data_IF_449855218074
#
_entry.id   IF_449855218074
#
_cell.length_a   1.000
_cell.length_b   1.000
_cell.length_c   1.000
_cell.angle_alpha   90.00
_cell.angle_beta   90.00
_cell.angle_gamma   90.00
#
_symmetry.space_group_name_H-M   'P 1'
#
loop_
_entity.id
_entity.type
_entity.pdbx_description
1 polymer ?
#
# COMPACT_ATOMS: atom_id res chain seq x y z
N UNK A 1 -9.95 -3.02 8.01
CA UNK A 1 -8.82 -3.33 6.93
C UNK A 1 -9.79 -3.78 5.75
N UNK A 2 -8.88 -3.25 4.01
CA UNK A 2 -9.28 -3.46 3.18
C UNK A 2 -8.51 -4.31 2.06
N UNK A 3 -9.18 -5.20 1.37
CA UNK A 3 -8.13 -5.74 0.51
C UNK A 3 -8.62 -5.28 -1.25
N UNK A 4 -7.67 -4.43 -1.70
CA UNK A 4 -7.91 -4.45 -3.17
C UNK A 4 -7.17 -5.70 -4.13
N UNK A 5 -8.63 -6.02 -5.25
CA UNK A 5 -7.72 -6.64 -5.92
C UNK A 5 -7.09 -6.52 -7.19
N UNK A 6 -5.78 -5.84 -7.47
CA UNK A 6 -5.16 -5.53 -7.94
C UNK A 6 -3.60 -5.88 -7.90
N UNK A 7 -3.20 -6.11 -9.05
CA UNK A 7 -2.03 -6.78 -9.60
C UNK A 7 -0.80 -5.52 -9.49
N UNK A 8 0.06 -5.48 -8.79
CA UNK A 8 1.48 -4.82 -8.39
C UNK A 8 2.60 -5.09 -9.47
N UNK A 9 3.13 -4.30 -9.79
CA UNK A 9 4.84 -4.38 -10.38
C UNK A 9 6.08 -5.15 -9.03
N UNK A 10 6.87 -5.51 -10.16
CA UNK A 10 8.33 -5.81 -9.10
C UNK A 10 8.82 -5.21 -8.62
N UNK A 11 8.45 -3.44 -8.55
CA UNK A 11 9.15 -2.70 -8.02
C UNK A 11 9.98 -1.76 -8.41
N UNK A 12 11.21 -0.67 -8.63
CA UNK A 12 11.55 0.37 -9.13
C UNK A 12 12.55 -0.27 -10.21
N UNK A 13 13.00 -1.48 -10.03
CA UNK A 13 13.96 -2.02 -11.51
C UNK A 13 13.90 -2.52 -12.58
N UNK A 14 12.22 -2.25 -12.61
CA UNK A 14 11.68 -2.90 -13.56
C UNK A 14 11.87 -1.98 -14.65
N UNK A 15 11.94 -1.89 -15.73
CA UNK A 15 11.66 -1.23 -16.63
C UNK A 15 10.43 -1.01 -17.20
N UNK A 16 9.47 0.01 -16.89
CA UNK A 16 8.29 0.11 -17.44
C UNK A 16 7.98 0.47 -18.93
N UNK A 17 7.41 -0.76 -19.39
CA UNK A 17 6.73 -0.15 -20.60
C UNK A 17 5.58 0.85 -20.86
N UNK A 18 4.96 1.02 -21.73
CA UNK A 18 3.50 1.12 -21.36
C UNK A 18 2.27 0.55 -20.87
N UNK A 19 2.70 -0.40 -21.29
CA UNK A 19 1.36 -1.32 -20.92
C UNK A 19 1.34 -1.10 -19.16
N UNK A 20 2.61 -1.51 -18.52
CA UNK A 20 3.14 -1.44 -17.48
C UNK A 20 2.28 0.15 -16.59
N UNK A 21 2.81 1.19 -17.21
CA UNK A 21 2.56 2.46 -17.04
C UNK A 21 0.85 2.29 -16.61
N UNK A 22 0.20 1.54 -18.00
CA UNK A 22 -1.43 1.85 -17.96
C UNK A 22 -1.72 0.90 -16.84
N UNK A 23 -1.70 0.08 -16.52
CA UNK A 23 -1.69 -1.08 -15.50
C UNK A 23 -1.84 -0.42 -13.97
N UNK A 24 -0.37 0.14 -13.85
CA UNK A 24 -0.25 1.02 -12.74
C UNK A 24 -1.22 1.94 -12.49
N UNK A 25 -1.64 3.09 -12.97
CA UNK A 25 -2.69 4.27 -13.30
C UNK A 25 -3.97 3.42 -12.84
N UNK A 26 -3.97 2.50 -13.64
CA UNK A 26 -5.49 1.57 -13.43
C UNK A 26 -5.77 1.16 -12.03
N UNK A 27 -4.99 0.58 -11.30
CA UNK A 27 -4.40 -0.13 -10.54
C UNK A 27 -4.21 0.96 -9.28
N UNK A 28 -4.01 2.59 -9.62
CA UNK A 28 -3.99 3.23 -8.50
C UNK A 28 -5.79 4.03 -8.47
N UNK A 29 -6.61 4.18 -9.83
CA UNK A 29 -7.72 4.38 -9.89
C UNK A 29 -8.65 3.41 -8.59
N UNK A 30 -8.35 2.42 -8.95
CA UNK A 30 -8.98 0.90 -8.00
C UNK A 30 -8.55 1.38 -7.19
N UNK A 31 -7.56 1.47 -6.42
CA UNK A 31 -7.29 2.06 -4.85
C UNK A 31 -8.15 3.11 -4.36
N UNK A 32 -7.99 4.23 -5.21
CA UNK A 32 -8.87 5.14 -5.01
C UNK A 32 -10.57 5.05 -4.45
N UNK A 33 -11.22 4.43 -5.35
CA UNK A 33 -12.31 3.76 -5.33
C UNK A 33 -12.85 3.01 -4.24
N UNK A 34 -12.18 1.83 -3.89
CA UNK A 34 -11.88 1.43 -2.47
C UNK A 34 -11.98 2.03 -1.80
N UNK A 35 -11.00 3.20 -1.19
CA UNK A 35 -10.14 4.44 -0.36
C UNK A 35 -11.70 4.88 0.23
N UNK A 36 -12.54 5.37 -1.02
CA UNK A 36 -13.60 6.55 -0.99
C UNK A 36 -14.90 5.17 0.22
N UNK A 37 -14.55 3.87 -0.04
CA UNK A 37 -16.25 3.31 0.65
C UNK A 37 -15.86 2.95 2.14
N UNK A 38 -14.55 3.82 2.49
CA UNK A 38 -13.88 3.47 3.80
C UNK A 38 -13.79 4.80 5.12
N UNK A 39 -14.01 4.42 6.51
CA UNK A 39 -13.56 5.15 7.30
C UNK A 39 -12.46 5.66 7.17
N UNK A 40 -12.13 7.12 7.24
CA UNK A 40 -10.77 6.89 7.96
C UNK A 40 -10.27 6.98 8.89
N UNK A 41 -9.03 6.64 8.96
CA UNK A 41 -8.39 6.73 10.32
C UNK A 41 -8.04 8.19 11.07
N UNK A 42 -7.89 8.43 12.11
CA UNK A 42 -7.73 9.69 12.70
C UNK A 42 -5.86 9.55 12.61
N UNK A 43 -5.16 10.30 12.04
CA UNK A 43 -3.88 11.10 12.41
C UNK A 43 -3.85 11.20 13.80
N UNK A 44 -2.47 10.99 14.66
CA UNK A 44 -1.29 10.14 13.93
C UNK A 44 -1.73 8.51 14.20
N UNK A 45 -1.18 7.69 13.13
CA UNK A 45 -1.87 6.30 12.73
C UNK A 45 -0.46 5.41 11.99
N UNK A 46 -0.66 4.36 12.17
CA UNK A 46 0.01 2.92 11.48
C UNK A 46 -0.60 2.85 10.23
N UNK A 47 0.18 2.65 8.93
CA UNK A 47 -0.95 1.60 8.01
C UNK A 47 0.28 0.81 7.58
N UNK A 48 -0.43 -0.49 7.34
CA UNK A 48 1.02 -1.31 6.87
C UNK A 48 -0.11 -1.81 5.38
N UNK A 49 0.81 -1.92 4.63
CA UNK A 49 0.56 -2.33 3.05
C UNK A 49 0.94 -3.68 3.06
N UNK A 50 0.55 -4.94 2.56
CA UNK A 50 0.88 -6.24 2.34
C UNK A 50 0.70 -6.37 1.06
N UNK A 51 1.62 -6.76 0.32
CA UNK A 51 1.70 -6.92 -1.35
C UNK A 51 1.46 -8.21 -1.54
N UNK A 52 0.04 -9.01 -2.10
CA UNK A 52 -0.44 -10.33 -2.22
C UNK A 52 -0.33 -10.75 -3.62
N UNK A 53 0.45 -11.34 -3.37
CA UNK A 53 1.21 -12.23 -5.05
C UNK A 53 1.45 -13.65 -5.35
N UNK A 54 0.76 -14.66 -6.31
CA UNK A 54 0.77 -16.29 -6.36
C UNK A 54 2.15 -16.59 -6.28
N UNK A 55 3.08 -15.55 -6.45
CA UNK A 55 4.53 -15.95 -6.84
C UNK A 55 5.33 -15.58 -5.73
N UNK A 56 6.73 -16.32 -5.73
CA UNK A 56 7.72 -15.51 -5.16
C UNK A 56 7.97 -14.00 -4.96
N UNK A 57 7.92 -13.40 -3.75
CA UNK A 57 8.46 -12.48 -3.11
C UNK A 57 9.43 -11.99 -3.69
N UNK A 58 9.49 -9.96 -3.49
CA UNK A 58 10.19 -9.20 -3.75
C UNK A 58 11.03 -8.84 -2.36
N UNK A 59 12.49 -8.45 -2.75
CA UNK A 59 13.44 -7.65 -1.43
C UNK A 59 12.80 -6.34 -1.16
N UNK A 60 13.27 -5.70 -0.04
CA UNK A 60 12.39 -5.10 0.68
C UNK A 60 12.59 -3.70 -0.45
N UNK A 61 13.47 -3.18 -0.97
CA UNK A 61 13.42 -1.88 -1.61
C UNK A 61 12.58 -2.01 -2.80
N UNK A 62 11.62 -3.06 -3.78
CA UNK A 62 10.93 -3.46 -4.37
C UNK A 62 9.83 -3.80 -4.23
N UNK A 63 9.62 -4.06 -2.70
CA UNK A 63 8.68 -4.31 -2.29
C UNK A 63 7.92 -2.99 -2.19
N UNK A 64 8.35 -1.87 -1.31
CA UNK A 64 7.97 -0.39 -0.87
C UNK A 64 8.19 0.04 -2.47
N UNK A 65 8.86 -0.08 -3.12
CA UNK A 65 8.14 0.80 -5.08
C UNK A 65 7.46 0.29 -5.63
N UNK A 66 6.76 -1.26 -4.96
CA UNK A 66 5.86 -1.94 -5.69
C UNK A 66 4.31 -1.53 -5.55
N UNK A 67 4.68 -0.79 -3.88
CA UNK A 67 3.94 -0.49 -3.13
C UNK A 67 3.50 0.90 -3.19
N UNK A 68 3.98 2.03 -3.56
CA UNK A 68 4.24 3.40 -3.91
C UNK A 68 3.00 3.96 -4.37
N UNK A 69 2.89 3.50 -5.28
CA UNK A 69 1.49 3.85 -6.09
C UNK A 69 0.06 3.88 -5.10
N UNK A 70 0.26 2.72 -4.50
CA UNK A 70 -0.93 2.86 -3.38
C UNK A 70 -0.70 3.86 -2.31
N UNK A 71 0.18 3.56 -1.60
CA UNK A 71 0.80 4.26 -0.82
C UNK A 71 0.26 5.41 -0.86
N UNK A 72 1.01 6.37 -2.20
CA UNK A 72 0.65 7.76 -2.31
C UNK A 72 -0.82 8.07 -2.65
N UNK A 73 -1.87 7.08 -2.61
CA UNK A 73 -3.34 7.40 -2.97
C UNK A 73 -3.88 7.37 -1.63
N UNK A 74 -3.21 6.45 -0.69
CA UNK A 74 -3.19 6.36 0.99
C UNK A 74 -2.76 7.89 1.49
N UNK A 75 -2.19 8.43 1.58
CA UNK A 75 -1.19 9.58 2.04
C UNK A 75 -2.50 10.96 1.32
N UNK A 76 -2.81 10.42 0.10
CA UNK A 76 -3.48 11.81 -0.41
C UNK A 76 -4.90 11.85 0.20
N UNK A 77 -5.69 10.35 0.72
CA UNK A 77 -6.62 10.21 0.62
C UNK A 77 -6.95 10.77 2.07
N UNK A 78 -5.81 10.42 3.07
CA UNK A 78 -5.73 10.75 4.22
C UNK A 78 -5.95 12.33 4.79
N UNK A 79 -4.65 13.17 3.67
CA UNK A 79 -4.72 14.34 3.65
C UNK A 79 -2.85 14.67 4.59
N UNK A 80 -2.12 14.06 4.35
CA UNK A 80 -1.51 14.23 4.77
C UNK A 80 -0.19 13.59 4.15
N UNK A 81 1.09 14.25 3.91
CA UNK A 81 2.14 13.87 3.04
C UNK A 81 2.57 12.48 3.66
N UNK A 82 2.98 12.05 2.43
CA UNK A 82 3.27 10.51 2.83
C UNK A 82 5.12 10.90 3.40
N UNK A 83 5.74 11.78 3.21
CA UNK A 83 7.24 11.97 4.02
C UNK A 83 6.77 12.34 6.04
N UNK A 84 5.72 13.16 5.53
CA UNK A 84 5.48 13.25 7.68
C UNK A 84 5.01 11.69 8.11
N UNK A 85 6.44 11.27 8.29
CA UNK A 85 6.33 10.22 9.08
C UNK A 85 6.10 10.16 11.14
N UNK A 86 6.08 11.75 11.08
CA UNK A 86 5.24 12.03 12.44
C UNK A 86 3.67 11.94 12.88
N UNK A 87 3.17 11.93 11.48
CA UNK A 87 1.51 12.01 11.62
C UNK A 87 1.29 10.43 11.28
N UNK A 88 1.68 9.92 9.76
CA UNK A 88 1.43 8.47 9.59
C UNK A 88 2.69 7.57 9.25
N UNK A 89 3.15 6.69 9.42
CA UNK A 89 3.80 5.55 9.47
C UNK A 89 3.47 4.40 8.45
N UNK A 90 4.16 4.10 7.19
CA UNK A 90 4.01 3.12 6.34
C UNK A 90 4.88 1.77 7.02
N UNK A 91 4.10 0.98 6.92
CA UNK A 91 4.70 -0.70 7.29
C UNK A 91 4.30 -1.28 6.40
N UNK A 92 6.00 -2.37 5.25
CA UNK A 92 5.62 -2.97 4.02
C UNK A 92 5.08 -4.72 4.32
N UNK A 93 4.41 -5.23 4.06
CA UNK A 93 4.64 -6.69 4.19
C UNK A 93 4.29 -7.90 2.88
N UNK A 94 4.59 -8.87 2.99
CA UNK A 94 4.05 -9.74 1.51
C UNK A 94 3.17 -10.80 2.07
N UNK A 95 2.78 -11.58 1.08
CA UNK A 95 2.37 -12.88 1.47
C UNK A 95 1.98 -13.22 -0.06
N UNK A 96 2.21 -14.61 -0.33
CA UNK A 96 1.87 -15.42 -1.26
C UNK A 96 0.57 -16.16 -1.08
N UNK A 97 -0.30 -15.02 -2.38
CA UNK A 97 -1.86 -15.20 -1.95
C UNK A 97 -1.96 -14.90 -3.71
N UNK A 98 -3.48 -14.65 -3.87
CA UNK A 98 -4.22 -14.37 -5.20
C UNK A 98 -3.87 -12.44 -4.95
N UNK A 99 -3.62 -11.63 -6.38
CA UNK A 99 -3.06 -10.67 -6.42
C UNK A 99 -4.10 -9.88 -5.63
N UNK A 100 -3.09 -8.90 -4.68
CA UNK A 100 -3.93 -7.69 -4.25
C UNK A 100 -2.41 -7.13 -3.39
N UNK A 101 -3.57 -5.77 -3.06
CA UNK A 101 -3.02 -5.24 -1.64
C UNK A 101 -3.95 -4.97 -0.64
N UNK A 102 -3.62 -5.54 0.74
CA UNK A 102 -4.22 -5.71 1.63
C UNK A 102 -4.03 -4.00 2.21
N UNK A 103 -4.59 -3.35 3.01
CA UNK A 103 -4.38 -1.85 3.68
C UNK A 103 -5.04 -2.70 5.39
N UNK A 104 -4.24 -1.97 5.96
CA UNK A 104 -4.94 -2.31 7.24
C UNK A 104 -4.19 -0.81 8.49
N UNK A 105 -4.95 -0.44 9.33
CA UNK A 105 -4.82 1.25 9.72
C UNK A 105 -4.78 -0.08 11.34
N UNK A 106 -3.62 0.35 12.13
CA UNK A 106 -3.01 0.18 13.33
C UNK A 106 -3.05 2.29 14.35
N UNK A 107 -2.59 2.20 15.26
CA UNK A 107 -2.67 2.89 16.21
C UNK A 107 -1.13 3.35 16.03
N UNK A 108 -0.77 4.49 16.22
CA UNK A 108 0.91 5.11 15.74
C UNK A 108 2.46 4.10 16.32
N UNK A 109 2.98 3.79 15.84
CA UNK A 109 3.21 2.32 16.99
C UNK A 109 4.59 2.40 16.03
N UNK A 110 5.68 1.93 16.38
CA UNK A 110 7.06 0.97 15.99
C UNK A 110 6.48 -0.02 14.95
N UNK A 111 6.95 -0.09 13.65
CA UNK A 111 7.06 -0.96 12.85
C UNK A 111 6.63 -2.75 13.37
N UNK A 112 7.83 -2.98 14.51
CA UNK A 112 7.71 -4.19 15.22
C UNK A 112 6.40 -4.35 15.71
N UNK A 113 5.92 -3.40 16.55
CA UNK A 113 4.66 -3.45 17.36
C UNK A 113 3.41 -3.17 16.62
N UNK A 114 3.10 -3.02 15.36
CA UNK A 114 2.15 -2.94 14.63
C UNK A 114 0.80 -3.95 15.07
N UNK A 115 -0.42 -2.98 15.67
CA UNK A 115 -1.24 -4.47 15.91
C UNK A 115 -2.33 -3.79 14.76
N UNK A 116 -3.02 -4.11 13.96
CA UNK A 116 -4.15 -3.72 13.56
C UNK A 116 -5.46 -3.59 14.11
N UNK A 117 -6.34 -2.50 13.94
CA UNK A 117 -7.55 -2.19 14.14
C UNK A 117 -8.41 -2.98 13.32
N UNK A 118 -9.08 -3.75 13.93
CA UNK A 118 -10.26 -5.00 13.82
C UNK A 118 -11.19 -4.46 12.71
#
# INVERSE_FOLDING_TARGET
>A
MIFIPIRTGRGLNAREAWQSRARRVKAERKAVAWLLRCEKPVPPCTVRLTRCAPSAGVDDDNLSGALKGVRDQVAEWLGVDDKDTSRVRYVYAQCRASWGVLIEFGEYSQPAEFTPRG
#
